data_IF_822937740904
#
_entry.id   IF_822937740904
#
_cell.length_a   1.000
_cell.length_b   1.000
_cell.length_c   1.000
_cell.angle_alpha   90.00
_cell.angle_beta   90.00
_cell.angle_gamma   90.00
#
_symmetry.space_group_name_H-M   'P 1'
#
loop_
_entity.id
_entity.type
_entity.pdbx_description
1 polymer ?
#
# COMPACT_ATOMS: atom_id res chain seq x y z
N UNK A 1 0.53 -24.52 10.21
CA UNK A 1 -0.20 -23.84 8.91
C UNK A 1 0.21 -22.49 8.94
N UNK A 2 -0.30 -21.39 9.75
CA UNK A 2 0.16 -20.10 9.77
C UNK A 2 1.49 -19.69 9.50
N UNK A 3 2.27 -20.77 9.95
CA UNK A 3 4.11 -20.43 10.18
C UNK A 3 4.27 -20.25 9.14
N UNK A 4 4.14 -20.78 8.04
CA UNK A 4 4.16 -21.63 6.49
C UNK A 4 3.87 -19.51 5.28
N UNK A 5 2.87 -19.25 5.95
CA UNK A 5 2.11 -18.17 5.34
C UNK A 5 2.70 -17.03 5.63
N UNK A 6 3.10 -16.93 6.92
CA UNK A 6 3.93 -15.90 7.42
C UNK A 6 5.39 -15.65 6.47
N UNK A 7 5.93 -17.27 6.73
CA UNK A 7 7.27 -17.03 5.67
C UNK A 7 7.33 -17.21 4.46
N UNK A 8 6.37 -17.24 3.90
CA UNK A 8 5.75 -17.21 2.19
C UNK A 8 6.02 -15.67 1.48
N UNK A 9 5.53 -14.72 2.94
CA UNK A 9 5.15 -13.43 2.79
C UNK A 9 6.43 -12.64 2.84
N UNK A 10 7.31 -12.82 4.06
CA UNK A 10 8.76 -12.52 4.51
C UNK A 10 9.41 -13.23 3.13
N UNK A 11 9.47 -14.19 2.10
CA UNK A 11 10.31 -14.76 1.30
C UNK A 11 10.33 -13.61 -0.12
N UNK A 12 8.69 -13.57 -0.01
CA UNK A 12 8.37 -12.83 -1.28
C UNK A 12 8.33 -11.42 -1.66
N UNK A 13 8.76 -11.18 -0.50
CA UNK A 13 8.73 -9.62 0.16
C UNK A 13 10.33 -9.13 -0.02
N UNK A 14 11.17 -10.23 0.20
CA UNK A 14 12.24 -9.92 0.29
C UNK A 14 13.31 -10.62 -0.86
N UNK A 15 12.51 -11.11 -1.88
CA UNK A 15 12.97 -11.31 -3.46
C UNK A 15 12.83 -10.39 -3.94
N UNK A 16 11.94 -9.50 -3.60
CA UNK A 16 11.14 -7.77 -4.48
C UNK A 16 12.42 -7.10 -3.98
N UNK A 17 12.59 -6.97 -3.19
CA UNK A 17 13.93 -5.83 -2.46
C UNK A 17 15.39 -6.37 -3.43
N UNK A 18 15.62 -7.88 -3.62
CA UNK A 18 16.90 -8.02 -4.48
C UNK A 18 16.75 -7.78 -5.87
N UNK A 19 15.62 -7.18 -6.45
CA UNK A 19 15.25 -7.23 -7.66
C UNK A 19 15.42 -5.83 -8.38
N UNK A 20 15.36 -5.09 -7.55
CA UNK A 20 15.96 -3.73 -7.98
C UNK A 20 17.39 -2.91 -7.21
N UNK A 21 18.27 -3.88 -6.69
CA UNK A 21 19.79 -3.72 -6.68
C UNK A 21 20.53 -3.46 -7.98
N UNK A 22 19.87 -3.90 -9.21
CA UNK A 22 21.26 -4.30 -10.21
C UNK A 22 21.28 -3.71 -11.53
N UNK A 23 21.20 -2.24 -11.34
CA UNK A 23 21.82 -1.42 -12.95
C UNK A 23 22.87 -0.50 -12.12
N UNK A 24 24.22 -1.28 -12.20
CA UNK A 24 25.27 -0.33 -12.15
C UNK A 24 25.50 0.81 -13.21
N UNK A 25 25.53 1.46 -13.51
CA UNK A 25 25.71 2.79 -14.42
C UNK A 25 27.52 2.39 -14.12
N UNK A 26 28.11 2.04 -15.26
CA UNK A 26 29.25 1.84 -15.49
C UNK A 26 29.82 2.92 -16.19
N UNK A 27 30.08 4.24 -14.80
CA UNK A 27 30.79 5.46 -15.46
C UNK A 27 32.28 5.34 -15.61
N UNK A 28 32.87 5.58 -16.83
CA UNK A 28 34.55 5.01 -17.31
C UNK A 28 34.79 6.36 -16.50
N UNK A 29 35.72 6.47 -15.50
CA UNK A 29 36.41 7.24 -15.26
C UNK A 29 37.23 7.99 -16.67
N UNK A 30 36.84 8.97 -17.43
CA UNK A 30 37.69 9.91 -18.06
C UNK A 30 38.82 10.57 -17.96
N UNK A 31 39.65 10.78 -18.16
CA UNK A 31 40.84 11.44 -17.84
C UNK A 31 39.86 13.26 -17.70
N UNK A 32 40.74 13.88 -16.91
CA UNK A 32 40.14 15.43 -17.22
C UNK A 32 40.57 16.41 -18.14
N UNK A 33 41.19 15.98 -19.02
CA UNK A 33 42.02 16.69 -19.88
C UNK A 33 41.80 16.82 -21.31
N UNK A 34 40.33 16.46 -21.69
CA UNK A 34 39.70 16.59 -22.84
C UNK A 34 38.19 17.25 -22.60
N UNK A 35 37.87 18.31 -23.48
CA UNK A 35 36.61 18.63 -23.71
C UNK A 35 35.70 17.53 -24.07
N UNK A 36 34.45 16.98 -23.54
CA UNK A 36 33.72 16.23 -23.67
C UNK A 36 32.87 16.94 -24.14
N UNK A 37 32.60 16.36 -25.68
CA UNK A 37 31.76 16.58 -26.45
C UNK A 37 30.70 16.11 -26.98
N UNK A 38 29.45 16.07 -25.82
CA UNK A 38 28.63 15.46 -26.27
C UNK A 38 27.84 15.66 -27.39
N UNK A 39 27.80 14.50 -28.31
CA UNK A 39 27.07 14.62 -29.72
C UNK A 39 25.98 13.99 -29.68
N UNK A 40 24.77 15.27 -29.46
CA UNK A 40 23.45 15.00 -29.92
C UNK A 40 22.92 13.82 -31.27
N UNK A 41 22.70 13.03 -31.45
CA UNK A 41 22.49 12.36 -33.08
C UNK A 41 21.14 13.00 -33.29
N UNK A 42 20.89 14.33 -34.63
CA UNK A 42 19.86 14.54 -35.06
C UNK A 42 19.30 13.69 -35.91
N UNK A 43 18.12 13.45 -35.50
CA UNK A 43 17.23 12.91 -36.52
C UNK A 43 16.34 13.99 -37.00
N UNK A 44 16.94 14.16 -38.40
CA UNK A 44 16.36 15.55 -38.93
C UNK A 44 14.99 15.22 -39.74
N UNK A 45 14.07 15.94 -39.21
CA UNK A 45 12.23 15.34 -39.64
C UNK A 45 12.20 16.78 -39.57
N UNK A 46 12.04 17.37 -41.02
CA UNK A 46 11.36 18.39 -41.65
C UNK A 46 10.61 19.56 -41.13
N UNK A 47 10.92 20.81 -41.23
CA UNK A 47 9.67 22.16 -41.15
C UNK A 47 8.72 22.17 -41.34
N UNK A 48 7.75 22.54 -40.85
CA UNK A 48 6.36 23.24 -41.31
C UNK A 48 5.35 23.75 -40.15
N UNK A 49 5.63 24.62 -39.68
CA UNK A 49 4.39 25.62 -39.52
C UNK A 49 5.17 26.48 -38.29
N UNK A 50 4.74 27.85 -38.68
CA UNK A 50 4.77 29.06 -37.92
C UNK A 50 3.57 29.34 -37.40
N UNK A 51 3.25 28.68 -36.03
CA UNK A 51 2.28 29.19 -35.10
C UNK A 51 3.00 29.69 -34.17
N UNK A 52 2.80 30.99 -33.63
CA UNK A 52 2.89 32.04 -32.43
C UNK A 52 3.44 31.06 -31.07
N UNK A 53 4.52 31.15 -30.91
CA UNK A 53 4.65 30.03 -29.69
C UNK A 53 4.38 30.94 -28.67
N UNK A 54 3.19 30.94 -28.20
CA UNK A 54 2.75 31.11 -26.62
C UNK A 54 3.48 29.78 -25.61
N UNK A 55 4.97 30.08 -25.57
CA UNK A 55 4.76 28.62 -24.97
C UNK A 55 4.91 28.77 -23.10
N UNK A 56 4.06 27.52 -22.45
CA UNK A 56 3.83 27.85 -21.15
C UNK A 56 5.67 27.87 -20.80
N UNK A 57 5.41 29.32 -19.65
CA UNK A 57 6.80 30.19 -19.77
C UNK A 57 7.16 29.57 -18.13
N UNK A 58 6.68 28.62 -17.41
CA UNK A 58 6.81 28.39 -16.17
C UNK A 58 5.83 27.25 -15.62
N UNK A 59 6.84 25.71 -15.58
CA UNK A 59 6.19 24.61 -14.33
C UNK A 59 6.25 25.29 -12.89
N UNK A 60 5.63 25.74 -12.34
CA UNK A 60 5.77 26.36 -10.41
C UNK A 60 5.72 24.55 -10.24
N UNK A 61 5.16 23.60 -10.37
CA UNK A 61 5.39 22.50 -9.48
C UNK A 61 6.80 22.16 -9.82
N UNK A 62 7.82 22.14 -10.73
CA UNK A 62 9.19 21.62 -11.00
C UNK A 62 10.03 22.69 -10.23
N UNK A 63 10.82 22.36 -9.13
CA UNK A 63 12.44 23.07 -8.58
C UNK A 63 12.62 23.49 -9.21
N UNK A 64 12.98 25.25 -8.68
CA UNK A 64 13.76 26.29 -9.53
C UNK A 64 15.05 25.76 -10.65
N UNK A 65 15.86 24.96 -10.44
CA UNK A 65 16.87 24.42 -10.77
C UNK A 65 16.44 23.68 -12.32
N UNK A 66 15.50 23.19 -12.44
CA UNK A 66 14.41 22.26 -12.93
C UNK A 66 13.58 23.01 -14.15
N UNK A 67 13.37 24.41 -13.79
CA UNK A 67 12.43 25.11 -15.28
C UNK A 67 13.29 25.12 -16.41
N UNK A 68 12.97 25.19 -17.23
CA UNK A 68 13.70 25.36 -18.56
C UNK A 68 13.63 26.61 -18.82
N UNK A 69 14.96 27.13 -19.06
CA UNK A 69 15.58 28.14 -19.42
C UNK A 69 14.77 29.04 -20.90
N UNK A 70 15.03 30.10 -21.13
CA UNK A 70 14.72 30.80 -22.13
C UNK A 70 15.65 30.57 -23.21
N UNK A 71 14.31 29.95 -24.26
CA UNK A 71 15.76 29.87 -25.45
C UNK A 71 16.45 31.33 -26.02
N UNK A 72 17.93 30.66 -27.11
CA UNK A 72 18.05 31.79 -27.66
C UNK A 72 17.40 32.15 -29.12
N UNK A 73 16.60 33.40 -29.56
CA UNK A 73 16.13 33.54 -30.58
C UNK A 73 16.67 33.42 -32.00
N UNK A 74 18.21 33.34 -32.07
CA UNK A 74 19.63 32.87 -32.83
C UNK A 74 19.83 32.08 -33.36
N UNK A 75 19.48 30.55 -32.45
CA UNK A 75 19.89 29.59 -32.64
C UNK A 75 18.81 28.67 -32.35
N UNK A 76 19.02 28.24 -33.84
CA UNK A 76 17.95 26.67 -34.21
C UNK A 76 18.21 25.41 -32.63
N UNK A 77 19.05 25.14 -32.74
CA UNK A 77 19.17 24.04 -31.70
C UNK A 77 19.10 24.32 -30.19
N UNK A 78 18.64 25.91 -29.60
CA UNK A 78 18.43 26.44 -28.13
C UNK A 78 17.32 26.12 -28.14
N UNK A 79 16.62 26.53 -29.25
CA UNK A 79 15.20 26.28 -29.60
C UNK A 79 13.94 24.85 -29.30
N UNK A 80 15.17 24.23 -30.33
CA UNK A 80 14.76 22.41 -29.93
C UNK A 80 14.66 21.68 -28.71
N UNK A 81 16.32 22.24 -28.35
CA UNK A 81 16.98 22.03 -26.79
C UNK A 81 15.46 22.73 -25.84
N UNK A 82 14.81 23.71 -25.79
CA UNK A 82 14.09 24.12 -24.85
C UNK A 82 12.56 23.36 -24.93
N UNK A 83 12.18 23.50 -26.52
CA UNK A 83 10.93 22.52 -26.32
C UNK A 83 11.28 21.18 -25.75
N UNK A 84 12.31 20.51 -26.40
CA UNK A 84 12.39 19.04 -25.56
C UNK A 84 12.42 18.96 -24.29
N UNK A 85 13.09 20.21 -23.59
CA UNK A 85 12.46 20.25 -21.78
C UNK A 85 11.50 20.27 -21.71
N UNK A 86 10.67 21.00 -22.00
CA UNK A 86 9.42 22.07 -22.21
C UNK A 86 8.47 20.28 -21.83
N UNK A 87 8.68 19.40 -23.15
CA UNK A 87 8.21 18.20 -23.12
C UNK A 87 8.15 17.21 -21.79
N UNK A 88 9.83 16.95 -21.53
CA UNK A 88 9.74 16.38 -20.24
C UNK A 88 9.51 16.50 -18.97
N UNK A 89 9.70 18.16 -18.80
CA UNK A 89 8.47 18.90 -17.81
C UNK A 89 7.19 18.18 -17.11
N UNK A 90 6.28 18.43 -18.45
CA UNK A 90 5.24 17.58 -19.00
C UNK A 90 5.35 16.50 -18.27
N UNK A 91 5.59 15.46 -18.62
CA UNK A 91 6.32 14.01 -18.22
C UNK A 91 6.24 14.22 -16.82
N UNK A 92 7.04 14.56 -16.32
CA UNK A 92 7.66 14.17 -14.95
C UNK A 92 6.37 14.89 -14.56
N UNK A 93 5.48 15.76 -14.71
CA UNK A 93 4.20 16.08 -13.69
C UNK A 93 3.20 15.23 -13.60
N UNK A 94 3.31 14.67 -14.87
CA UNK A 94 2.27 13.58 -14.75
C UNK A 94 2.51 12.08 -14.01
N UNK A 95 3.96 11.99 -14.06
CA UNK A 95 4.58 10.99 -13.19
C UNK A 95 4.47 11.50 -12.05
N UNK A 96 4.87 12.47 -11.40
CA UNK A 96 4.28 12.73 -10.10
C UNK A 96 3.40 12.88 -9.34
N UNK A 97 2.43 13.14 -10.48
CA UNK A 97 1.06 12.98 -10.08
C UNK A 97 0.48 11.43 -9.89
N UNK A 98 1.01 10.51 -10.65
CA UNK A 98 1.09 9.07 -10.69
C UNK A 98 1.86 8.55 -9.33
N UNK A 99 2.64 8.97 -8.94
CA UNK A 99 3.63 8.07 -7.55
C UNK A 99 2.53 8.87 -6.62
N UNK A 100 1.93 9.95 -6.52
CA UNK A 100 1.36 10.59 -5.08
C UNK A 100 -0.13 9.80 -5.53
N UNK A 101 -0.78 9.52 -6.07
CA UNK A 101 -2.24 8.73 -6.41
C UNK A 101 -1.40 7.16 -5.50
N UNK A 102 -0.35 6.54 -6.60
CA UNK A 102 -0.15 5.13 -5.84
C UNK A 102 0.16 5.09 -4.35
N UNK A 103 1.12 6.26 -3.87
CA UNK A 103 1.17 5.84 -2.54
C UNK A 103 0.32 6.18 -1.61
N UNK A 104 -0.98 7.23 -1.98
CA UNK A 104 -2.49 7.16 -1.54
C UNK A 104 -3.04 5.85 -1.26
N UNK A 105 -2.61 5.52 -2.82
CA UNK A 105 -3.63 3.93 -2.69
C UNK A 105 -2.70 2.84 -1.86
N UNK A 106 -1.61 3.11 -1.57
CA UNK A 106 -0.91 2.10 -0.66
C UNK A 106 -1.26 2.22 0.58
N UNK A 107 -1.18 3.51 1.29
CA UNK A 107 -2.05 4.26 2.59
C UNK A 107 -2.83 3.51 2.54
N UNK A 108 -4.27 3.62 1.88
CA UNK A 108 -5.52 2.79 2.13
C UNK A 108 -5.43 1.46 2.33
N UNK A 109 -4.83 0.87 1.40
CA UNK A 109 -4.44 -0.73 1.51
C UNK A 109 -4.01 -1.09 2.76
N UNK A 110 -3.16 -0.95 3.64
CA UNK A 110 -2.52 -0.75 4.47
C UNK A 110 -3.48 -0.44 5.78
N UNK A 111 -4.24 0.46 5.35
CA UNK A 111 -5.22 0.45 6.23
C UNK A 111 -6.04 -0.14 6.76
N UNK A 112 -6.21 -0.80 5.17
CA UNK A 112 -7.38 -1.96 5.26
C UNK A 112 -6.90 -3.41 6.02
N UNK A 113 -6.05 -3.42 6.02
CA UNK A 113 -4.98 -4.81 6.16
C UNK A 113 -5.30 -4.61 7.94
N UNK A 114 -4.47 -3.60 8.32
CA UNK A 114 -4.81 -2.88 10.27
C UNK A 114 -6.08 -3.60 10.60
N UNK A 115 -7.26 -3.10 9.81
CA UNK A 115 -8.68 -3.22 10.13
C UNK A 115 -8.89 -4.89 9.94
N UNK A 116 -8.86 -5.18 9.28
CA UNK A 116 -8.98 -6.91 9.18
C UNK A 116 -8.35 -7.74 10.32
N UNK A 117 -6.88 -7.62 10.19
CA UNK A 117 -6.42 -7.75 11.51
C UNK A 117 -6.90 -7.78 12.97
N UNK A 118 -7.01 -6.53 13.04
CA UNK A 118 -8.02 -6.31 14.56
C UNK A 118 -9.23 -6.97 14.58
N UNK A 119 -9.91 -7.00 13.52
CA UNK A 119 -11.35 -7.82 13.38
C UNK A 119 -10.69 -9.27 13.53
N UNK A 120 -9.99 -9.71 13.24
CA UNK A 120 -9.52 -11.01 13.63
C UNK A 120 -9.39 -11.36 14.66
N UNK A 121 -8.61 -10.53 15.41
CA UNK A 121 -8.18 -10.69 16.86
C UNK A 121 -9.78 -10.63 17.97
N UNK A 122 -10.44 -9.72 17.30
CA UNK A 122 -11.87 -9.01 18.17
C UNK A 122 -12.65 -10.83 17.86
N UNK A 123 -12.66 -11.30 16.87
CA UNK A 123 -12.99 -12.50 16.74
C UNK A 123 -12.56 -13.48 17.16
N UNK A 124 -11.55 -13.66 17.48
CA UNK A 124 -10.94 -14.85 17.93
C UNK A 124 -11.06 -14.59 19.51
N UNK A 125 -11.03 -13.59 19.84
CA UNK A 125 -11.46 -13.19 21.47
C UNK A 125 -12.94 -13.71 21.80
N UNK A 126 -13.46 -13.25 20.40
CA UNK A 126 -15.67 -13.54 21.07
C UNK A 126 -15.47 -14.86 20.99
N UNK A 127 -14.87 -15.46 20.30
CA UNK A 127 -15.26 -17.25 20.53
C UNK A 127 -14.52 -17.51 21.17
N UNK A 128 -13.57 -17.16 21.98
CA UNK A 128 -13.30 -17.89 23.66
C UNK A 128 -13.71 -17.52 24.56
N UNK A 129 -14.52 -16.28 23.91
CA UNK A 129 -15.46 -15.97 25.26
C UNK A 129 -16.33 -17.04 25.43
N UNK A 130 -17.90 -16.92 24.24
CA UNK A 130 -18.73 -17.99 23.59
C UNK A 130 -18.29 -19.05 24.45
N UNK A 131 -17.02 -19.88 24.22
CA UNK A 131 -16.57 -21.14 24.29
C UNK A 131 -16.58 -21.22 26.41
N UNK A 132 -16.03 -20.20 26.31
CA UNK A 132 -16.33 -20.71 27.96
C UNK A 132 -17.96 -20.22 28.77
N UNK A 133 -18.44 -19.23 28.16
CA UNK A 133 -19.75 -18.79 28.68
C UNK A 133 -20.21 -20.07 28.08
N UNK A 134 -20.25 -20.78 27.29
CA UNK A 134 -20.90 -22.09 26.87
C UNK A 134 -21.07 -23.52 27.84
N UNK A 135 -19.50 -23.64 27.82
CA UNK A 135 -19.11 -24.52 29.59
C UNK A 135 -20.00 -24.01 30.64
N UNK A 136 -19.73 -22.56 30.62
CA UNK A 136 -20.72 -22.62 32.32
C UNK A 136 -22.12 -22.81 32.05
N UNK A 137 -22.67 -22.08 31.13
CA UNK A 137 -24.17 -22.69 31.02
C UNK A 137 -24.33 -23.85 31.15
N UNK A 138 -23.77 -24.76 30.25
CA UNK A 138 -23.49 -26.20 30.53
C UNK A 138 -23.49 -26.56 32.01
N UNK A 139 -22.98 -26.09 32.79
CA UNK A 139 -22.30 -26.69 34.26
C UNK A 139 -23.61 -26.13 34.71
N UNK A 140 -24.27 -24.54 34.77
CA UNK A 140 -25.41 -24.08 35.67
C UNK A 140 -26.53 -25.23 35.08
N UNK A 141 -26.58 -25.77 34.05
CA UNK A 141 -27.93 -26.38 33.80
C UNK A 141 -28.08 -27.79 34.21
N UNK A 142 -26.99 -28.10 34.40
CA UNK A 142 -26.86 -29.74 35.04
C UNK A 142 -26.83 -29.53 36.51
N UNK A 143 -26.54 -28.69 37.46
CA UNK A 143 -26.77 -27.87 38.84
C UNK A 143 -28.36 -27.92 38.97
N UNK A 144 -28.47 -27.21 37.97
CA UNK A 144 -30.30 -26.81 37.86
C UNK A 144 -30.82 -27.86 37.85
N UNK A 145 -30.79 -29.07 36.97
CA UNK A 145 -31.43 -30.51 36.63
C UNK A 145 -31.70 -31.51 38.24
N UNK A 146 -30.09 -31.17 38.85
CA UNK A 146 -29.52 -31.79 40.09
C UNK A 146 -30.73 -30.92 41.26
N UNK A 147 -30.74 -29.74 41.06
CA UNK A 147 -31.50 -29.24 42.54
C UNK A 147 -32.88 -29.83 42.26
N UNK A 148 -33.70 -29.66 40.53
CA UNK A 148 -34.66 -29.66 40.50
C UNK A 148 -35.36 -31.15 40.92
N UNK A 149 -34.51 -32.11 40.70
CA UNK A 149 -34.38 -34.03 41.14
C UNK A 149 -34.86 -33.97 42.50
N UNK A 150 -33.58 -33.54 43.36
CA UNK A 150 -33.46 -33.34 44.50
C UNK A 150 -35.24 -32.72 45.32
N UNK A 151 -35.55 -31.32 44.42
CA UNK A 151 -37.25 -30.85 44.56
C UNK A 151 -38.42 -32.11 44.75
N UNK A 152 -37.86 -32.74 43.30
CA UNK A 152 -38.84 -33.67 42.97
C UNK A 152 -39.21 -34.95 44.15
N UNK A 153 -37.47 -35.27 44.66
CA UNK A 153 -37.63 -36.17 45.68
C UNK A 153 -38.54 -35.89 46.81
N UNK A 154 -37.88 -34.57 47.68
CA UNK A 154 -38.12 -34.15 48.71
C UNK A 154 -40.08 -34.21 48.64
N UNK A 155 -40.41 -33.92 47.70
CA UNK A 155 -42.34 -33.84 47.47
C UNK A 155 -42.87 -34.95 47.52
N UNK A 156 -42.20 -35.70 46.82
CA UNK A 156 -42.74 -37.19 46.73
C UNK A 156 -42.47 -37.57 48.11
N UNK A 157 -41.39 -37.54 48.96
CA UNK A 157 -41.57 -37.84 50.38
C UNK A 157 -42.41 -37.31 51.25
N UNK A 158 -43.16 -36.28 50.73
CA UNK A 158 -43.75 -35.49 51.77
C UNK A 158 -45.47 -36.41 51.59
N UNK A 159 -45.73 -36.15 50.16
CA UNK A 159 -46.92 -36.92 49.67
C UNK A 159 -47.11 -38.33 50.47
N UNK A 160 -45.91 -38.88 50.45
CA UNK A 160 -46.10 -40.74 50.82
C UNK A 160 -46.42 -40.68 52.87
N UNK A 161 -45.70 -39.52 53.26
CA UNK A 161 -45.65 -39.09 54.66
C UNK A 161 -47.49 -39.54 55.08
N UNK A 162 -47.89 -38.08 54.06
CA UNK A 162 -49.30 -37.66 54.40
C UNK A 162 -50.60 -38.34 54.39
N UNK A 163 -50.24 -39.44 53.05
CA UNK A 163 -51.34 -40.84 52.40
C UNK A 163 -51.25 -41.64 53.50
N UNK A 164 -51.08 -42.12 55.03
CA UNK A 164 -50.29 -42.68 55.56
C UNK A 164 -51.48 -42.97 56.81
N UNK A 165 -52.64 -42.41 57.15
CA UNK A 165 -53.34 -41.94 57.79
C UNK A 165 -54.77 -43.34 57.74
#
# INVERSE_FOLDING_TARGET
MQYYFHLYIYTAFRIEKDKFGGHMITTARIPADKPVRISFSLNDATDASSSENSFPLAFPDLDQQLQPLPPCNSSKESLQVFKQHCKIAEEYHEVKKEIAALEERKRELIARLDQVEKENVDAVHLAQEYEDLSKENQSLNLAHARCKEQLEKLRILYQKRQGSS
#
